data_IF_943423496998
#
_entry.id   IF_943423496998
#
_cell.length_a   1.000
_cell.length_b   1.000
_cell.length_c   1.000
_cell.angle_alpha   90.00
_cell.angle_beta   90.00
_cell.angle_gamma   90.00
#
_symmetry.space_group_name_H-M   'P 1'
#
loop_
_entity.id
_entity.type
_entity.pdbx_description
1 polymer ?
#
# COMPACT_ATOMS: atom_id res chain seq x y z
N UNK A 1 -22.30 43.41 27.82
CA UNK A 1 -21.54 42.41 27.91
C UNK A 1 -22.19 42.25 26.00
N UNK A 2 -20.49 42.79 25.66
CA UNK A 2 -20.29 42.61 23.95
C UNK A 2 -20.25 40.87 23.65
N UNK A 3 -21.08 40.28 23.22
CA UNK A 3 -20.80 38.75 22.83
C UNK A 3 -20.31 38.62 21.28
N UNK A 4 -19.21 38.44 20.94
CA UNK A 4 -18.48 38.25 20.03
C UNK A 4 -19.02 36.87 19.72
N UNK A 5 -19.72 36.75 19.01
CA UNK A 5 -20.53 35.25 17.60
C UNK A 5 -19.29 35.03 16.95
N UNK A 6 -18.46 34.31 16.53
CA UNK A 6 -17.13 33.82 15.40
C UNK A 6 -18.27 33.17 14.54
N UNK A 7 -18.00 33.59 13.54
CA UNK A 7 -18.93 33.03 12.02
C UNK A 7 -18.89 31.76 12.15
N UNK A 8 -20.07 30.65 12.01
CA UNK A 8 -20.05 29.38 11.80
C UNK A 8 -19.05 28.98 10.56
N UNK A 9 -18.80 27.89 10.39
CA UNK A 9 -17.87 27.50 9.47
C UNK A 9 -18.49 27.53 8.40
N UNK A 10 -20.03 27.27 8.46
CA UNK A 10 -20.97 27.57 7.35
C UNK A 10 -21.33 28.95 6.77
N UNK A 11 -20.95 29.80 7.49
CA UNK A 11 -21.10 31.47 6.81
C UNK A 11 -19.57 31.22 6.44
N UNK A 12 -18.49 31.46 7.08
CA UNK A 12 -17.02 31.51 6.52
C UNK A 12 -17.37 30.65 5.18
N UNK A 13 -17.23 29.54 4.61
CA UNK A 13 -17.37 29.17 3.32
C UNK A 13 -18.42 29.75 2.49
N UNK A 14 -19.35 30.06 2.92
CA UNK A 14 -20.58 31.13 2.26
C UNK A 14 -20.34 32.16 1.61
N UNK A 15 -19.48 33.08 2.66
CA UNK A 15 -18.20 34.33 2.34
C UNK A 15 -17.22 34.46 1.39
N UNK A 16 -16.57 32.92 1.58
CA UNK A 16 -15.37 32.73 0.75
C UNK A 16 -16.14 32.20 -0.72
N UNK A 17 -17.36 31.57 -1.05
CA UNK A 17 -18.18 30.92 -1.97
C UNK A 17 -18.58 32.40 -2.67
N UNK A 18 -19.28 33.35 -2.06
CA UNK A 18 -19.50 34.67 -2.81
C UNK A 18 -18.47 35.62 -3.14
N UNK A 19 -17.17 35.42 -2.57
CA UNK A 19 -15.82 35.90 -2.77
C UNK A 19 -15.13 35.75 -4.21
N UNK A 20 -15.28 34.44 -3.93
CA UNK A 20 -14.78 33.60 -5.48
C UNK A 20 -15.12 33.74 -6.58
N UNK A 21 -16.95 33.08 -6.55
CA UNK A 21 -18.01 33.64 -7.60
C UNK A 21 -17.81 35.29 -7.81
N UNK A 22 -17.24 35.80 -7.21
CA UNK A 22 -17.10 37.40 -7.59
C UNK A 22 -15.86 37.46 -8.61
N UNK A 23 -14.87 36.84 -8.01
CA UNK A 23 -13.60 36.91 -8.99
C UNK A 23 -13.78 35.94 -10.80
N UNK A 24 -13.98 34.53 -10.35
CA UNK A 24 -14.29 33.85 -11.31
C UNK A 24 -15.69 33.86 -11.98
N UNK A 25 -15.42 34.85 -12.95
CA UNK A 25 -16.47 35.35 -14.28
C UNK A 25 -16.17 34.88 -15.63
N UNK A 26 -14.77 34.30 -15.84
CA UNK A 26 -13.97 34.75 -16.92
C UNK A 26 -13.04 33.46 -16.94
N UNK A 27 -13.29 32.46 -18.69
CA UNK A 27 -12.55 31.60 -18.29
C UNK A 27 -11.35 32.24 -19.76
N UNK A 28 -10.06 31.54 -19.56
CA UNK A 28 -9.25 32.74 -21.18
C UNK A 28 -8.47 32.00 -20.82
N UNK A 29 -7.97 31.64 -22.49
CA UNK A 29 -7.15 30.28 -23.31
C UNK A 29 -6.65 31.45 -23.79
N UNK A 30 -5.47 32.10 -23.67
CA UNK A 30 -4.30 32.67 -24.61
C UNK A 30 -3.49 31.38 -25.68
N UNK A 31 -3.15 32.00 -26.69
CA UNK A 31 -2.41 31.45 -27.88
C UNK A 31 -3.05 29.89 -28.61
N UNK A 32 -4.05 29.80 -27.94
CA UNK A 32 -4.98 28.33 -28.07
C UNK A 32 -5.95 28.52 -29.96
N UNK A 33 -5.39 27.41 -30.64
CA UNK A 33 -5.67 27.48 -31.89
C UNK A 33 -5.35 28.80 -33.14
N UNK A 34 -4.14 29.34 -32.23
CA UNK A 34 -3.54 30.75 -32.64
C UNK A 34 -4.46 32.36 -32.50
N UNK A 35 -5.35 31.88 -31.66
CA UNK A 35 -5.88 32.93 -31.05
C UNK A 35 -6.18 32.96 -29.86
N UNK A 36 -6.47 34.31 -29.09
CA UNK A 36 -7.02 34.73 -27.71
C UNK A 36 -8.17 33.98 -27.51
N UNK A 37 -9.34 33.46 -26.30
CA UNK A 37 -10.31 33.05 -26.10
C UNK A 37 -10.72 33.35 -24.88
N UNK A 38 -12.20 34.03 -24.72
CA UNK A 38 -12.97 34.23 -23.37
C UNK A 38 -13.99 33.52 -23.38
N UNK A 39 -14.35 32.79 -22.52
CA UNK A 39 -15.49 32.21 -22.25
C UNK A 39 -16.31 32.72 -20.61
N UNK A 40 -17.57 32.78 -20.68
CA UNK A 40 -18.43 34.00 -19.36
C UNK A 40 -18.52 32.65 -18.83
N UNK A 41 -18.38 32.12 -17.65
CA UNK A 41 -18.52 31.27 -16.74
C UNK A 41 -19.18 32.18 -15.29
N UNK A 42 -20.78 32.10 -15.35
CA UNK A 42 -21.18 33.03 -14.03
C UNK A 42 -21.35 31.73 -13.00
N UNK A 43 -20.44 31.30 -11.46
CA UNK A 43 -20.82 30.53 -10.70
C UNK A 43 -22.25 30.83 -9.30
N UNK A 44 -22.85 32.12 -9.85
CA UNK A 44 -23.48 32.57 -8.91
C UNK A 44 -25.07 32.51 -9.61
N UNK A 45 -25.21 31.78 -11.48
CA UNK A 45 -25.92 31.96 -11.60
C UNK A 45 -26.14 30.58 -11.66
N UNK A 46 -25.62 29.26 -11.02
CA UNK A 46 -25.45 27.79 -11.28
C UNK A 46 -26.70 28.00 -9.75
N UNK A 47 -27.87 27.08 -10.19
CA UNK A 47 -28.84 27.08 -8.71
C UNK A 47 -28.18 25.61 -8.39
N UNK A 48 -27.35 24.39 -9.44
CA UNK A 48 -26.59 23.60 -9.04
C UNK A 48 -25.16 23.36 -9.29
N UNK A 49 -24.36 23.61 -8.02
CA UNK A 49 -22.95 23.53 -8.45
C UNK A 49 -22.09 22.25 -8.87
N UNK A 50 -23.29 21.47 -8.93
CA UNK A 50 -23.05 20.08 -9.23
C UNK A 50 -23.39 19.50 -11.06
N UNK A 51 -24.14 20.52 -11.71
CA UNK A 51 -24.58 20.49 -12.77
C UNK A 51 -23.22 20.70 -13.87
N UNK A 52 -23.08 20.05 -14.57
CA UNK A 52 -22.11 20.47 -15.77
C UNK A 52 -22.43 21.85 -16.97
N UNK A 53 -21.88 22.67 -16.80
CA UNK A 53 -22.39 23.75 -17.68
C UNK A 53 -21.69 23.82 -19.03
N UNK A 54 -22.15 24.23 -20.25
CA UNK A 54 -21.39 24.77 -21.54
C UNK A 54 -20.78 26.17 -21.75
N UNK A 55 -19.69 26.56 -21.93
CA UNK A 55 -19.16 27.69 -21.57
C UNK A 55 -18.58 27.89 -23.26
N UNK A 56 -19.75 28.53 -23.65
CA UNK A 56 -19.15 29.09 -25.41
C UNK A 56 -18.11 29.95 -25.22
N UNK A 57 -16.94 29.95 -25.86
CA UNK A 57 -15.74 30.45 -25.83
C UNK A 57 -15.80 31.66 -27.61
N UNK A 58 -15.36 32.62 -27.33
CA UNK A 58 -15.00 33.71 -28.33
C UNK A 58 -13.76 34.12 -28.29
N UNK A 59 -13.58 34.30 -29.58
CA UNK A 59 -12.36 34.52 -29.53
C UNK A 59 -11.89 36.40 -29.98
N UNK A 60 -10.55 36.98 -29.13
CA UNK A 60 -10.97 38.44 -28.97
C UNK A 60 -10.00 39.15 -29.71
N UNK A 61 -8.98 38.30 -30.05
CA UNK A 61 -7.67 39.04 -30.35
C UNK A 61 -7.05 38.29 -32.12
N UNK A 62 -8.44 37.77 -32.55
CA UNK A 62 -7.78 37.56 -34.09
C UNK A 62 -8.89 38.29 -34.95
N UNK A 63 -8.39 38.85 -36.39
CA UNK A 63 -9.48 39.61 -37.41
C UNK A 63 -9.87 38.52 -37.81
N UNK A 64 -11.07 39.12 -39.43
CA UNK A 64 -11.84 38.10 -39.67
C UNK A 64 -11.42 36.73 -40.22
N UNK A 65 -10.13 36.22 -40.18
CA UNK A 65 -9.72 35.16 -40.57
C UNK A 65 -10.28 33.73 -39.67
N UNK A 66 -10.58 34.63 -38.42
CA UNK A 66 -11.03 33.27 -37.22
C UNK A 66 -12.45 33.16 -37.22
N UNK A 67 -13.42 33.79 -37.52
CA UNK A 67 -14.56 33.77 -37.59
C UNK A 67 -15.42 32.48 -37.68
N UNK A 68 -15.10 31.89 -38.52
CA UNK A 68 -15.08 30.26 -38.62
C UNK A 68 -14.26 29.25 -37.30
N UNK A 69 -13.75 29.79 -36.37
CA UNK A 69 -13.62 29.18 -35.39
C UNK A 69 -14.75 29.06 -34.43
N UNK A 70 -15.19 27.58 -33.68
CA UNK A 70 -15.95 27.23 -32.56
C UNK A 70 -15.08 26.96 -31.48
N UNK A 71 -15.65 26.96 -30.35
CA UNK A 71 -14.76 26.41 -29.00
C UNK A 71 -15.91 25.89 -28.23
N UNK A 72 -16.33 25.07 -27.92
CA UNK A 72 -17.72 25.60 -26.23
C UNK A 72 -16.59 24.42 -25.50
N UNK A 73 -16.81 24.73 -24.11
CA UNK A 73 -15.87 23.98 -23.28
C UNK A 73 -17.46 23.26 -22.31
N UNK A 74 -17.05 22.49 -21.84
CA UNK A 74 -17.86 21.89 -20.49
C UNK A 74 -17.01 22.24 -18.86
N UNK A 75 -18.06 22.75 -18.12
CA UNK A 75 -17.22 23.41 -16.66
C UNK A 75 -18.29 22.47 -15.95
N UNK A 76 -17.48 21.98 -14.99
CA UNK A 76 -18.15 21.97 -13.85
C UNK A 76 -17.32 22.31 -12.34
N UNK A 77 -18.11 22.42 -11.43
CA UNK A 77 -17.54 23.47 -9.87
C UNK A 77 -18.37 23.00 -8.70
N UNK A 78 -17.11 22.14 -8.07
CA UNK A 78 -17.51 21.85 -6.98
C UNK A 78 -17.37 22.24 -5.27
N UNK A 79 -17.71 22.76 -4.66
CA UNK A 79 -17.17 23.72 -3.43
C UNK A 79 -17.52 22.66 -2.20
N UNK A 80 -16.77 22.40 -1.59
CA UNK A 80 -15.88 21.89 -0.45
C UNK A 80 -16.13 22.65 0.77
N UNK A 81 -14.62 22.11 0.67
CA UNK A 81 -13.57 23.14 1.35
C UNK A 81 -12.79 23.74 0.94
N UNK A 82 -12.95 23.65 -0.53
CA UNK A 82 -11.94 24.38 -1.66
C UNK A 82 -13.42 24.21 -3.18
N UNK A 83 -12.73 25.37 -4.07
CA UNK A 83 -13.80 25.48 -5.18
C UNK A 83 -12.82 24.63 -6.21
N UNK A 84 -13.47 23.68 -6.96
CA UNK A 84 -12.81 22.55 -7.33
C UNK A 84 -13.39 22.85 -8.92
N UNK A 85 -12.67 23.05 -10.09
CA UNK A 85 -13.02 23.13 -10.97
C UNK A 85 -12.74 22.65 -11.98
N UNK A 86 -13.72 21.42 -12.76
CA UNK A 86 -13.35 20.69 -13.76
C UNK A 86 -13.88 21.45 -15.20
N UNK A 87 -12.98 20.90 -16.33
CA UNK A 87 -12.99 21.59 -17.41
C UNK A 87 -13.09 20.48 -18.95
N UNK A 88 -13.87 20.24 -19.34
CA UNK A 88 -14.18 19.13 -20.23
C UNK A 88 -14.23 20.05 -21.43
N UNK A 89 -13.63 19.11 -22.61
CA UNK A 89 -13.88 19.59 -24.11
C UNK A 89 -14.81 18.72 -24.51
N UNK A 90 -15.75 19.37 -25.09
CA UNK A 90 -16.69 18.66 -25.94
C UNK A 90 -16.10 18.27 -27.03
N UNK A 91 -16.18 17.12 -27.70
CA UNK A 91 -15.27 17.14 -29.02
C UNK A 91 -16.34 16.26 -29.67
N UNK A 92 -16.71 17.31 -31.35
CA UNK A 92 -17.07 16.48 -32.31
C UNK A 92 -16.26 16.72 -33.17
N UNK A 93 -16.10 14.94 -33.77
CA UNK A 93 -15.27 14.58 -34.79
C UNK A 93 -16.22 14.96 -36.00
N UNK A 94 -16.14 15.71 -36.56
CA UNK A 94 -16.49 15.60 -37.74
C UNK A 94 -15.86 15.02 -38.96
N UNK A 95 -15.94 14.60 -39.63
CA UNK A 95 -15.21 13.79 -40.76
C UNK A 95 -15.83 14.50 -41.94
N UNK A 96 -15.08 14.93 -42.69
CA UNK A 96 -15.08 15.61 -44.27
C UNK A 96 -14.83 14.76 -44.89
N UNK A 97 -14.46 13.70 -44.87
CA UNK A 97 -13.54 13.02 -46.08
C UNK A 97 -14.33 11.93 -46.48
N UNK A 98 -15.30 11.40 -46.20
CA UNK A 98 -16.21 10.35 -46.66
C UNK A 98 -15.62 9.08 -45.95
N UNK A 99 -15.01 8.82 -45.57
CA UNK A 99 -13.34 7.51 -45.07
C UNK A 99 -13.80 7.61 -43.91
N UNK A 100 -13.99 6.14 -43.27
CA UNK A 100 -14.12 5.80 -42.26
C UNK A 100 -13.02 6.40 -41.20
N UNK A 101 -13.32 7.08 -40.18
CA UNK A 101 -12.53 7.21 -39.09
C UNK A 101 -12.39 6.51 -37.84
N UNK A 102 -10.78 6.21 -37.63
CA UNK A 102 -10.80 5.06 -36.25
C UNK A 102 -10.00 6.42 -35.71
N UNK A 103 -11.13 6.41 -34.40
CA UNK A 103 -10.79 7.43 -33.29
C UNK A 103 -10.02 6.69 -32.63
N UNK A 104 -8.68 6.87 -32.77
CA UNK A 104 -7.56 5.86 -31.60
C UNK A 104 -7.91 7.21 -30.12
N UNK A 105 -8.64 6.62 -29.05
CA UNK A 105 -7.97 7.72 -27.56
C UNK A 105 -6.48 6.60 -27.10
N UNK A 106 -5.82 7.91 -26.84
CA UNK A 106 -4.62 7.26 -26.91
C UNK A 106 -4.36 8.33 -25.25
N UNK A 107 -4.52 7.92 -24.23
CA UNK A 107 -4.24 8.17 -22.12
C UNK A 107 -2.81 9.46 -22.89
N UNK A 108 -2.89 10.87 -22.87
CA UNK A 108 -1.83 11.73 -22.36
C UNK A 108 -0.82 11.20 -21.38
N UNK A 109 -1.37 10.52 -20.17
CA UNK A 109 -0.86 10.22 -18.80
C UNK A 109 -1.27 8.88 -18.31
N UNK A 110 -1.28 8.41 -17.75
CA UNK A 110 0.82 7.99 -17.87
C UNK A 110 0.79 7.52 -18.97
N UNK A 111 1.83 8.22 -19.78
CA UNK A 111 2.60 7.43 -20.62
C UNK A 111 3.45 6.09 -20.26
N UNK A 112 3.35 5.05 -19.59
CA UNK A 112 4.25 3.88 -19.32
C UNK A 112 3.96 2.79 -19.91
N UNK A 113 4.66 2.19 -20.90
CA UNK A 113 4.48 0.72 -21.43
C UNK A 113 4.73 -0.52 -20.34
N UNK A 114 4.23 -0.58 -19.19
CA UNK A 114 4.45 -1.30 -17.93
C UNK A 114 3.18 -0.68 -16.96
N UNK A 115 2.49 0.36 -16.96
CA UNK A 115 1.31 -0.09 -16.65
C UNK A 115 1.53 0.92 -15.13
N UNK A 116 2.85 1.01 -14.69
CA UNK A 116 3.15 1.18 -13.23
C UNK A 116 3.89 2.72 -12.93
N UNK A 117 3.46 3.16 -11.68
CA UNK A 117 4.12 4.23 -11.10
C UNK A 117 5.22 4.18 -10.25
N UNK A 118 5.98 4.65 -9.79
CA UNK A 118 6.81 4.83 -7.64
C UNK A 118 7.20 6.06 -7.59
N UNK A 119 7.35 6.08 -6.37
CA UNK A 119 7.78 7.40 -5.95
C UNK A 119 8.88 7.89 -5.47
N UNK A 120 9.67 8.95 -4.95
CA UNK A 120 11.05 9.40 -4.05
C UNK A 120 10.56 10.52 -4.35
N UNK A 121 11.56 10.83 -2.51
CA UNK A 121 11.29 12.13 -2.26
C UNK A 121 12.45 12.77 -2.63
N UNK A 122 12.06 13.94 -3.13
CA UNK A 122 13.23 14.90 -3.79
C UNK A 122 14.37 14.34 -3.43
N UNK A 123 15.15 14.43 -2.03
CA UNK A 123 16.25 14.38 -1.59
C UNK A 123 17.02 12.99 -1.53
N UNK A 124 16.23 12.12 -1.70
CA UNK A 124 16.14 10.67 -1.33
C UNK A 124 16.84 9.76 -2.45
N UNK A 125 17.58 9.39 -2.93
CA UNK A 125 18.61 8.30 -3.65
C UNK A 125 17.84 6.55 -3.96
N UNK A 126 16.75 6.48 -3.05
CA UNK A 126 15.87 5.65 -3.35
C UNK A 126 14.58 5.82 -3.45
N UNK A 127 13.78 5.03 -4.50
CA UNK A 127 12.69 5.33 -5.09
C UNK A 127 11.83 4.13 -4.35
N UNK A 128 10.73 3.86 -4.37
CA UNK A 128 9.95 2.85 -3.66
C UNK A 128 9.52 2.29 -4.94
N UNK A 129 9.13 0.73 -4.53
CA UNK A 129 8.12 -0.10 -5.00
C UNK A 129 7.39 0.60 -5.85
N UNK A 130 7.50 -0.49 -7.16
CA UNK A 130 6.49 0.02 -8.23
C UNK A 130 4.81 -0.42 -8.07
N UNK A 131 4.02 0.46 -7.70
CA UNK A 131 2.22 0.34 -7.77
C UNK A 131 2.04 0.44 -9.27
N UNK A 132 0.71 -0.88 -9.20
CA UNK A 132 0.01 -0.47 -10.53
C UNK A 132 -0.63 0.53 -10.64
N UNK A 133 -1.00 1.21 -11.80
CA UNK A 133 -1.77 1.98 -11.93
C UNK A 133 -2.66 1.77 -12.86
N UNK A 134 -2.86 0.86 -13.56
CA UNK A 134 -4.26 0.64 -14.25
C UNK A 134 -5.36 -0.56 -13.35
N UNK A 135 -5.03 -1.07 -12.42
CA UNK A 135 -6.24 -1.83 -11.77
C UNK A 135 -6.22 -1.05 -10.16
N UNK A 136 -7.82 -1.08 -10.17
CA UNK A 136 -7.56 -0.33 -8.61
C UNK A 136 -7.16 -0.89 -7.46
N UNK A 137 -6.43 -0.44 -6.30
CA UNK A 137 -6.17 -0.87 -5.27
C UNK A 137 -5.71 0.29 -4.10
N UNK A 138 -5.49 -0.16 -2.83
CA UNK A 138 -4.86 0.18 -2.04
C UNK A 138 -3.98 -0.53 -1.38
N UNK A 139 -2.07 0.20 -1.46
CA UNK A 139 -0.61 -0.80 -0.69
C UNK A 139 -0.24 0.50 0.30
N UNK A 140 0.44 0.07 0.84
CA UNK A 140 1.80 0.93 1.77
C UNK A 140 2.79 0.15 1.17
N UNK A 141 3.63 1.56 1.18
CA UNK A 141 5.06 1.29 0.70
C UNK A 141 5.47 1.20 1.71
N UNK A 142 7.10 0.48 1.40
CA UNK A 142 8.40 1.25 2.55
C UNK A 142 8.65 1.91 1.80
N UNK A 143 9.03 3.08 2.97
CA UNK A 143 9.98 3.91 2.10
C UNK A 143 10.85 4.28 2.95
N UNK A 144 11.86 4.84 2.38
CA UNK A 144 13.61 5.38 3.06
C UNK A 144 12.84 5.92 4.48
N UNK A 145 14.08 5.58 5.56
CA UNK A 145 14.29 5.71 6.95
C UNK A 145 12.94 5.12 8.43
N UNK A 146 12.80 4.40 7.58
CA UNK A 146 11.38 3.38 8.59
C UNK A 146 10.24 3.68 8.29
N UNK A 147 10.23 4.87 7.32
CA UNK A 147 8.84 5.41 6.89
C UNK A 147 7.57 4.63 6.05
N UNK A 148 7.04 4.87 6.16
CA UNK A 148 5.70 4.68 4.87
C UNK A 148 4.69 5.43 4.38
N UNK A 149 4.21 5.07 3.23
CA UNK A 149 3.10 5.58 2.97
C UNK A 149 2.39 4.81 2.13
N UNK A 150 0.96 5.89 2.15
CA UNK A 150 0.08 4.67 1.76
C UNK A 150 -0.88 5.05 0.52
N UNK A 151 -1.04 4.36 -0.56
CA UNK A 151 -1.25 4.77 -1.75
C UNK A 151 -2.83 3.93 -2.32
N UNK A 152 -3.74 5.02 -2.74
CA UNK A 152 -4.95 4.53 -3.25
C UNK A 152 -5.19 5.05 -4.68
N UNK A 153 -5.38 3.66 -5.05
CA UNK A 153 -5.30 4.19 -7.18
C UNK A 153 -7.29 3.59 -7.04
N UNK A 154 -8.05 4.39 -7.69
CA UNK A 154 -9.80 4.54 -7.41
C UNK A 154 -10.16 4.34 -9.10
N UNK A 155 -11.17 4.64 -9.23
CA UNK A 155 -11.83 5.34 -10.80
C UNK A 155 -11.40 4.55 -11.07
N UNK A 156 -11.66 5.09 -12.86
CA UNK A 156 -11.23 4.13 -13.72
C UNK A 156 -12.20 3.56 -14.85
N UNK A 157 -13.33 3.45 -14.28
CA UNK A 157 -14.53 3.07 -14.83
C UNK A 157 -15.29 4.39 -14.83
N UNK A 158 -16.27 4.45 -14.44
CA UNK A 158 -17.54 5.73 -14.11
C UNK A 158 -16.80 7.21 -13.84
N UNK A 159 -15.33 7.39 -13.37
CA UNK A 159 -14.68 8.53 -12.69
C UNK A 159 -13.31 7.96 -13.48
N UNK A 160 -12.82 9.11 -13.25
CA UNK A 160 -11.12 9.60 -13.77
C UNK A 160 -10.24 8.95 -12.60
N UNK A 161 -9.40 7.66 -13.30
CA UNK A 161 -8.76 7.26 -12.54
C UNK A 161 -8.13 8.25 -11.56
N UNK A 162 -7.91 8.35 -10.54
CA UNK A 162 -7.03 8.84 -9.16
C UNK A 162 -6.44 8.26 -8.55
N UNK A 163 -4.97 8.69 -8.30
CA UNK A 163 -3.95 8.10 -7.42
C UNK A 163 -3.51 8.86 -6.19
N UNK A 164 -3.87 8.36 -5.12
CA UNK A 164 -4.27 9.05 -3.94
C UNK A 164 -2.62 9.01 -3.10
N UNK A 165 -1.78 9.76 -2.54
CA UNK A 165 -0.66 9.69 -1.81
C UNK A 165 -1.10 10.46 -0.07
N UNK A 166 -1.40 9.36 0.82
CA UNK A 166 -1.55 9.77 2.30
C UNK A 166 -0.24 9.59 2.89
N UNK A 167 -0.15 10.01 4.10
CA UNK A 167 0.88 9.28 5.89
C UNK A 167 0.14 8.09 5.76
N UNK A 168 0.99 7.55 6.53
CA UNK A 168 0.62 5.77 7.13
C UNK A 168 0.47 6.45 8.77
N UNK A 169 -1.31 5.76 8.98
CA UNK A 169 -1.58 5.91 10.33
C UNK A 169 -1.68 3.99 10.43
N UNK A 170 -1.99 4.24 11.77
CA UNK A 170 -2.01 2.35 12.56
C UNK A 170 -3.40 1.88 11.98
N UNK A 171 -3.09 1.09 11.19
CA UNK A 171 -3.99 0.27 10.62
C UNK A 171 -4.02 -0.34 9.55
N UNK A 172 -3.38 0.87 8.46
CA UNK A 172 -3.04 0.66 7.50
C UNK A 172 -2.12 -0.12 6.62
N UNK A 173 -1.44 -0.97 7.04
CA UNK A 173 -0.64 -2.11 6.46
C UNK A 173 -1.73 -2.98 6.94
N UNK A 174 -1.56 -3.72 5.44
CA UNK A 174 -2.22 -5.06 4.86
C UNK A 174 -2.52 -5.84 5.99
N UNK A 175 -1.56 -6.33 6.45
CA UNK A 175 -2.15 -7.28 8.27
C UNK A 175 -0.46 -7.38 9.03
N UNK A 176 -0.79 -6.75 10.19
CA UNK A 176 0.01 -7.32 11.49
C UNK A 176 0.54 -8.69 11.90
N UNK A 177 1.63 -9.42 11.82
CA UNK A 177 2.11 -10.80 11.65
C UNK A 177 2.62 -10.55 13.37
N UNK A 178 1.98 -12.05 14.01
CA UNK A 178 2.68 -12.12 15.43
C UNK A 178 2.89 -13.36 15.48
N UNK A 179 3.85 -14.05 16.25
CA UNK A 179 4.42 -15.19 16.22
C UNK A 179 4.40 -15.52 18.16
N UNK A 180 3.62 -16.12 18.18
CA UNK A 180 3.63 -16.54 19.99
C UNK A 180 4.07 -17.87 20.10
N UNK A 181 4.95 -18.50 19.07
CA UNK A 181 5.73 -19.91 19.43
C UNK A 181 7.11 -19.81 19.96
N UNK A 182 7.06 -20.28 21.19
CA UNK A 182 8.18 -20.12 21.70
C UNK A 182 9.70 -20.80 21.19
N UNK A 183 9.81 -21.78 20.40
CA UNK A 183 10.97 -22.60 19.97
C UNK A 183 10.64 -22.62 17.83
N UNK A 184 9.95 -21.44 17.34
CA UNK A 184 9.54 -21.57 16.21
C UNK A 184 9.88 -20.06 15.43
N UNK A 185 10.42 -20.86 14.51
CA UNK A 185 10.95 -19.09 13.35
C UNK A 185 9.90 -19.38 12.39
N UNK A 186 8.82 -18.53 12.11
CA UNK A 186 7.71 -18.79 11.09
C UNK A 186 8.39 -17.49 10.12
N UNK A 187 8.75 -18.29 8.50
CA UNK A 187 8.99 -17.79 7.61
C UNK A 187 8.06 -17.17 6.81
N UNK A 188 7.68 -15.93 6.32
CA UNK A 188 6.62 -15.50 5.84
C UNK A 188 6.98 -14.79 4.13
N UNK A 189 5.86 -14.79 3.21
CA UNK A 189 6.80 -13.96 2.00
C UNK A 189 6.09 -13.64 0.68
N UNK A 190 5.94 -12.78 0.28
CA UNK A 190 4.97 -12.98 -0.93
C UNK A 190 5.30 -14.09 -1.94
N UNK A 191 4.03 -14.47 -2.38
CA UNK A 191 4.02 -15.49 -3.30
C UNK A 191 4.72 -15.18 -5.01
N UNK A 192 6.07 -16.01 -5.37
CA UNK A 192 6.74 -15.76 -6.47
C UNK A 192 7.95 -14.28 -5.94
N UNK A 193 8.00 -14.23 -4.65
CA UNK A 193 9.36 -13.09 -4.61
C UNK A 193 10.93 -14.20 -3.66
N UNK A 194 11.56 -13.43 -3.77
CA UNK A 194 12.94 -14.26 -2.77
C UNK A 194 13.02 -13.84 -1.85
N UNK A 195 12.43 -12.83 -1.80
CA UNK A 195 12.56 -11.98 -0.11
C UNK A 195 11.56 -12.62 1.06
N UNK A 196 11.88 -13.02 2.33
CA UNK A 196 11.61 -13.31 3.07
C UNK A 196 11.90 -12.81 4.29
N UNK A 197 10.66 -12.59 5.44
CA UNK A 197 10.57 -12.17 6.44
C UNK A 197 10.50 -13.61 7.38
N UNK A 198 11.80 -13.52 8.45
CA UNK A 198 12.07 -14.34 9.40
C UNK A 198 11.31 -13.56 11.12
N UNK A 199 10.12 -14.55 11.27
CA UNK A 199 10.21 -14.31 12.63
C UNK A 199 10.23 -14.98 14.17
N UNK A 200 11.47 -14.56 14.30
CA UNK A 200 10.95 -15.61 15.91
C UNK A 200 9.97 -15.59 17.57
N UNK A 201 10.70 -16.32 18.33
CA UNK A 201 9.71 -16.05 18.99
C UNK A 201 8.91 -14.61 19.96
N UNK A 202 7.57 -14.63 20.05
CA UNK A 202 7.47 -13.13 20.39
C UNK A 202 7.33 -11.82 19.62
N UNK A 203 7.81 -12.25 18.39
CA UNK A 203 8.40 -11.01 17.85
C UNK A 203 6.87 -10.78 17.06
N UNK A 204 6.69 -9.33 16.50
CA UNK A 204 5.27 -8.64 15.63
C UNK A 204 6.15 -8.07 14.80
N UNK A 205 5.55 -7.83 13.41
CA UNK A 205 6.03 -7.38 12.22
C UNK A 205 4.88 -6.69 11.85
N UNK A 206 4.76 -5.53 10.96
CA UNK A 206 3.57 -4.89 10.16
C UNK A 206 4.28 -5.08 8.81
N UNK A 207 3.44 -6.41 8.21
CA UNK A 207 3.87 -6.49 6.56
C UNK A 207 3.08 -6.18 5.87
N UNK A 208 3.57 -5.55 4.73
CA UNK A 208 3.25 -4.78 3.26
C UNK A 208 3.75 -5.63 1.71
N UNK A 209 3.49 -5.71 1.00
CA UNK A 209 3.58 -6.42 -0.54
C UNK A 209 5.39 -5.61 -0.78
N UNK A 210 6.30 -7.02 -1.30
CA UNK A 210 7.51 -6.19 -1.60
C UNK A 210 7.38 -5.79 -3.17
N UNK A 211 6.34 -6.48 -3.89
CA UNK A 211 6.30 -6.07 -5.08
C UNK A 211 4.75 -6.07 -5.25
N UNK A 212 4.24 -4.33 -4.74
CA UNK A 212 2.57 -4.07 -4.71
C UNK A 212 1.83 -4.39 -5.83
N UNK A 213 2.59 -4.43 -7.51
CA UNK A 213 1.39 -5.05 -8.43
C UNK A 213 1.80 -6.14 -8.90
N UNK A 214 2.89 -7.11 -7.85
CA UNK A 214 2.63 -8.41 -8.21
C UNK A 214 1.50 -9.01 -7.56
N UNK A 215 1.22 -10.80 -7.43
CA UNK A 215 0.01 -11.38 -6.81
C UNK A 215 0.58 -11.36 -5.46
N UNK A 216 -0.82 -10.64 -5.10
CA UNK A 216 -0.66 -10.65 -3.03
C UNK A 216 -1.05 -11.80 -2.21
N UNK A 217 -0.56 -12.25 -2.54
CA UNK A 217 -0.66 -13.89 -1.84
C UNK A 217 0.38 -13.93 -0.72
N UNK A 218 0.09 -13.74 0.73
CA UNK A 218 1.04 -14.24 1.67
C UNK A 218 1.39 -15.91 1.75
N UNK A 219 2.74 -16.50 1.90
CA UNK A 219 2.84 -17.87 2.04
C UNK A 219 3.65 -17.59 3.29
N UNK A 220 3.27 -18.83 3.94
CA UNK A 220 4.48 -18.93 5.34
C UNK A 220 5.10 -20.34 5.50
N UNK A 221 6.14 -20.52 6.18
CA UNK A 221 6.57 -22.32 6.26
C UNK A 221 7.27 -21.83 7.73
N UNK A 222 7.99 -22.70 8.15
CA UNK A 222 8.69 -22.75 9.46
C UNK A 222 10.06 -22.85 9.21
N UNK A 223 11.33 -21.90 9.70
CA UNK A 223 12.13 -22.55 9.21
C UNK A 223 12.90 -23.56 9.94
N UNK A 224 14.03 -24.13 8.77
CA UNK A 224 14.22 -25.79 8.91
C UNK A 224 13.45 -26.80 8.65
N UNK A 225 12.47 -26.43 8.03
CA UNK A 225 11.00 -27.53 7.68
C UNK A 225 11.58 -28.49 6.86
N UNK A 226 11.96 -29.93 7.26
CA UNK A 226 12.38 -30.84 6.30
C UNK A 226 11.50 -31.19 4.90
N UNK A 227 10.80 -30.20 4.65
CA UNK A 227 9.51 -30.22 3.81
C UNK A 227 9.32 -28.87 3.29
N UNK A 228 10.30 -28.05 2.68
CA UNK A 228 9.49 -26.47 2.38
C UNK A 228 8.01 -26.39 1.87
N UNK A 229 6.92 -27.00 2.52
CA UNK A 229 6.00 -26.37 2.13
C UNK A 229 5.87 -25.49 2.13
N UNK A 230 5.45 -24.01 1.30
CA UNK A 230 5.19 -22.98 1.23
C UNK A 230 3.44 -23.25 1.54
N UNK A 231 2.96 -22.60 2.42
CA UNK A 231 1.43 -22.23 2.51
C UNK A 231 0.84 -21.15 2.86
N UNK A 232 -0.23 -21.26 1.49
CA UNK A 232 -0.78 -19.86 1.63
C UNK A 232 -2.02 -19.72 2.91
N UNK A 233 -1.77 -18.14 3.31
CA UNK A 233 -2.60 -17.90 3.97
C UNK A 233 -3.35 -16.30 3.61
N UNK A 234 -4.91 -16.41 3.75
CA UNK A 234 -5.59 -15.55 3.19
C UNK A 234 -5.86 -14.17 4.06
N UNK A 235 -4.73 -13.20 4.09
CA UNK A 235 -4.85 -12.33 4.86
C UNK A 235 -6.80 -11.26 4.40
N UNK A 236 -7.12 -11.74 3.97
CA UNK A 236 -8.20 -10.26 3.65
C UNK A 236 -9.90 -10.73 4.21
N UNK A 237 -9.89 -11.70 4.81
CA UNK A 237 -10.80 -11.74 5.52
C UNK A 237 -10.16 -12.74 6.88
N UNK A 238 -11.61 -13.24 8.12
CA UNK A 238 -11.47 -13.58 9.04
C UNK A 238 -10.92 -15.12 9.16
N UNK A 239 -9.99 -15.87 9.33
CA UNK A 239 -10.03 -17.64 9.01
C UNK A 239 -8.88 -17.67 10.30
N UNK A 240 -8.91 -19.39 10.04
CA UNK A 240 -8.01 -19.79 11.02
C UNK A 240 -7.46 -21.02 10.59
N UNK A 241 -6.84 -22.02 10.47
CA UNK A 241 -6.65 -23.61 10.44
C UNK A 241 -5.06 -23.83 11.11
N UNK A 242 -4.87 -25.54 11.44
CA UNK A 242 -3.31 -25.72 11.89
C UNK A 242 -3.23 -26.59 10.95
N UNK A 243 -1.33 -26.43 10.87
CA UNK A 243 -0.55 -27.59 9.97
C UNK A 243 0.11 -28.51 11.35
N UNK A 244 0.67 -29.87 10.59
CA UNK A 244 1.41 -30.27 11.86
C UNK A 244 2.80 -30.11 10.79
N UNK A 245 3.42 -29.63 11.01
CA UNK A 245 5.27 -29.46 10.36
C UNK A 245 6.26 -30.25 11.56
N UNK A 246 7.19 -30.42 10.37
CA UNK A 246 8.27 -30.91 11.18
C UNK A 246 9.48 -30.12 10.94
N UNK A 247 10.05 -29.60 12.14
CA UNK A 247 10.44 -28.62 12.35
C UNK A 247 12.10 -28.98 13.04
N UNK A 248 13.04 -28.40 12.50
CA UNK A 248 14.57 -28.97 13.26
C UNK A 248 14.53 -27.83 14.71
N UNK A 249 15.38 -28.83 15.23
CA UNK A 249 15.33 -27.91 16.57
C UNK A 249 17.12 -26.81 16.21
N UNK A 250 16.65 -25.77 15.94
CA UNK A 250 18.13 -24.35 16.24
C UNK A 250 18.74 -24.60 17.22
N UNK A 251 20.30 -25.34 17.35
CA UNK A 251 21.09 -24.84 18.23
C UNK A 251 20.83 -23.72 19.36
N UNK A 252 20.52 -23.83 20.55
CA UNK A 252 20.67 -22.55 21.13
C UNK A 252 22.08 -22.84 21.38
N UNK A 253 22.76 -21.67 21.24
CA UNK A 253 24.14 -21.11 21.91
C UNK A 253 23.37 -21.17 23.20
N UNK A 254 24.39 -21.86 24.37
CA UNK A 254 24.65 -21.66 25.52
C UNK A 254 25.05 -20.55 25.82
N UNK A 255 25.10 -19.52 26.40
CA UNK A 255 25.44 -18.27 26.31
C UNK A 255 24.68 -17.89 28.08
N UNK A 256 26.01 -17.84 28.55
CA UNK A 256 26.05 -17.79 30.24
C UNK A 256 26.21 -19.54 31.20
N UNK A 257 27.20 -19.45 30.60
CA UNK A 257 28.12 -20.14 31.93
C UNK A 257 29.88 -19.93 31.53
N UNK A 258 29.42 -18.49 32.74
CA UNK A 258 30.83 -17.96 33.29
C UNK A 258 31.18 -18.94 34.30
N UNK A 259 32.47 -20.03 33.86
CA UNK A 259 33.54 -20.68 34.48
C UNK A 259 34.82 -19.80 34.94
N UNK A 260 34.09 -19.23 36.10
CA UNK A 260 35.41 -18.71 36.85
C UNK A 260 36.22 -19.81 37.45
N UNK A 261 37.40 -19.83 36.61
CA UNK A 261 38.64 -20.62 37.44
C UNK A 261 40.09 -19.56 37.18
N UNK A 262 39.85 -18.59 37.86
CA UNK A 262 41.14 -18.54 38.76
C UNK A 262 41.87 -19.60 39.41
N UNK A 263 43.04 -19.68 38.00
CA UNK A 263 44.25 -20.54 38.90
C UNK A 263 45.30 -20.27 37.57
N UNK A 264 46.31 -19.27 37.91
CA UNK A 264 47.51 -18.86 38.07
C UNK A 264 48.67 -19.69 37.38
N UNK A 265 48.67 -18.94 36.28
CA UNK A 265 49.94 -18.56 34.95
C UNK A 265 51.21 -19.60 35.92
N UNK A 266 51.25 -20.34 35.61
CA UNK A 266 53.01 -21.29 35.52
C UNK A 266 53.39 -21.81 34.06
N UNK A 267 54.38 -20.81 33.73
CA UNK A 267 55.34 -21.04 32.13
C UNK A 267 56.53 -21.70 32.23
N UNK A 268 56.78 -22.89 31.01
CA UNK A 268 57.67 -23.15 30.66
C UNK A 268 57.97 -22.96 29.07
N UNK A 269 58.26 -22.85 28.58
CA UNK A 269 59.20 -23.41 27.20
C UNK A 269 59.85 -24.46 27.17
N UNK A 270 59.69 -24.93 25.95
CA UNK A 270 61.11 -25.93 24.70
C UNK A 270 60.93 -26.98 24.46
N UNK A 271 60.84 -27.16 23.27
CA UNK A 271 62.32 -27.65 22.66
C UNK A 271 61.87 -28.48 21.31
N UNK A 272 62.44 -28.40 20.21
CA UNK A 272 62.61 -28.15 18.57
C UNK A 272 62.46 -29.96 18.20
N UNK A 273 61.25 -29.88 16.80
CA UNK A 273 61.94 -29.88 15.67
C UNK A 273 60.79 -30.71 14.55
N UNK A 274 61.74 -30.53 13.34
CA UNK A 274 61.22 -30.67 11.68
C UNK A 274 60.68 -31.95 11.50
N UNK A 275 59.42 -32.26 11.04
CA UNK A 275 59.80 -32.58 9.71
C UNK A 275 58.18 -33.55 9.07
N UNK A 276 58.13 -33.11 8.15
CA UNK A 276 57.09 -33.75 7.42
C UNK A 276 56.56 -34.85 6.90
N UNK A 277 55.28 -35.86 7.35
CA UNK A 277 55.13 -36.69 7.02
C UNK A 277 53.47 -37.35 6.56
N UNK A 278 53.65 -37.16 5.29
CA UNK A 278 51.63 -37.59 4.61
C UNK A 278 51.68 -39.18 5.00
N UNK A 279 50.82 -39.20 6.07
CA UNK A 279 50.16 -40.41 5.83
C UNK A 279 48.95 -40.68 6.53
N UNK A 280 47.55 -40.15 5.39
CA UNK A 280 46.13 -41.06 6.30
C UNK A 280 45.47 -41.43 7.22
N UNK A 281 44.48 -40.55 7.82
CA UNK A 281 43.24 -40.68 8.73
C UNK A 281 42.01 -40.48 8.25
N UNK A 282 40.71 -41.05 8.07
CA UNK A 282 39.70 -41.03 7.98
C UNK A 282 39.04 -39.35 8.41
N UNK A 283 38.35 -38.57 7.69
CA UNK A 283 37.36 -37.96 7.70
C UNK A 283 36.37 -38.84 8.32
N UNK A 284 36.55 -38.48 10.11
CA UNK A 284 35.16 -38.43 10.66
C UNK A 284 34.27 -36.85 11.12
N UNK A 285 34.27 -36.30 9.45
CA UNK A 285 33.08 -35.21 10.24
C UNK A 285 31.63 -36.42 10.23
N UNK A 286 31.51 -36.37 12.04
CA UNK A 286 30.39 -36.67 12.29
C UNK A 286 29.29 -35.44 12.12
N UNK A 287 28.45 -35.58 11.25
CA UNK A 287 27.29 -35.40 10.84
C UNK A 287 26.17 -35.33 12.12
N UNK A 288 26.45 -33.87 12.93
CA UNK A 288 25.87 -33.82 14.05
C UNK A 288 24.00 -33.63 13.17
N UNK A 289 23.41 -34.91 13.22
CA UNK A 289 21.92 -34.99 13.18
C UNK A 289 21.34 -33.94 13.73
N UNK A 290 20.94 -32.73 12.62
CA UNK A 290 19.88 -32.39 14.24
C UNK A 290 18.74 -32.66 14.37
N UNK A 291 18.07 -32.60 15.16
CA UNK A 291 17.23 -33.60 15.91
C UNK A 291 15.51 -32.74 15.49
N UNK A 292 15.09 -33.41 14.76
CA UNK A 292 13.77 -32.62 14.14
C UNK A 292 12.48 -33.46 15.02
N UNK A 293 11.77 -32.40 15.05
CA UNK A 293 10.59 -32.87 16.28
C UNK A 293 9.00 -32.37 15.00
N UNK A 294 7.84 -33.18 15.47
CA UNK A 294 6.53 -32.71 14.82
C UNK A 294 5.71 -31.93 15.61
N UNK A 295 5.58 -30.95 15.11
CA UNK A 295 4.76 -29.94 16.32
C UNK A 295 3.43 -29.19 15.26
N UNK A 296 2.22 -28.98 15.91
CA UNK A 296 0.77 -28.49 15.13
C UNK A 296 1.20 -26.70 15.51
N UNK A 297 1.19 -25.97 14.27
CA UNK A 297 1.32 -24.54 14.58
C UNK A 297 -0.16 -24.00 14.30
N UNK A 298 -0.88 -23.56 15.11
CA UNK A 298 -2.10 -22.67 14.77
C UNK A 298 -1.95 -20.77 14.34
N UNK A 299 -2.88 -20.69 12.94
CA UNK A 299 -3.06 -19.57 12.81
C UNK A 299 -4.20 -18.85 12.74
N UNK A 300 -4.29 -17.59 13.19
CA UNK A 300 -5.77 -16.89 13.45
C UNK A 300 -5.88 -15.52 12.79
N UNK A 301 -6.47 -15.48 11.54
CA UNK A 301 -6.59 -14.20 10.80
C UNK A 301 -7.77 -13.57 11.55
N UNK A 302 -7.98 -12.25 12.00
CA UNK A 302 -8.72 -11.34 12.46
C UNK A 302 -8.51 -10.04 12.74
N UNK A 303 -9.76 -8.91 12.80
CA UNK A 303 -9.70 -7.76 13.01
C UNK A 303 -9.60 -7.42 14.00
N UNK A 304 -8.60 -6.63 14.22
CA UNK A 304 -8.46 -5.71 15.78
C UNK A 304 -8.06 -4.12 15.65
N UNK A 305 -9.39 -3.37 15.79
CA UNK A 305 -10.10 -2.40 15.26
C UNK A 305 -9.74 -2.08 13.72
N UNK A 306 -9.26 -1.26 13.27
CA UNK A 306 -8.69 -1.21 11.94
C UNK A 306 -7.77 -2.29 11.06
N UNK A 307 -6.97 -2.69 12.21
CA UNK A 307 -5.53 -3.42 11.45
C UNK A 307 -5.99 -5.23 11.28
N UNK A 308 -6.00 -5.84 10.59
CA UNK A 308 -5.77 -7.13 10.59
C UNK A 308 -4.98 -7.81 11.16
N UNK A 309 -4.86 -8.44 11.67
CA UNK A 309 -4.15 -9.74 12.37
C UNK A 309 -4.16 -10.92 12.26
N UNK A 310 -2.65 -11.28 12.11
CA UNK A 310 -2.39 -13.10 12.13
C UNK A 310 -1.73 -13.17 12.80
N UNK A 311 -1.92 -14.18 14.15
CA UNK A 311 -1.66 -14.71 14.89
C UNK A 311 -1.02 -16.25 14.92
N UNK A 312 0.14 -16.20 15.08
CA UNK A 312 0.69 -18.27 15.02
C UNK A 312 0.98 -17.97 16.17
N UNK A 313 0.81 -19.89 16.84
CA UNK A 313 0.97 -19.88 18.09
C UNK A 313 0.67 -21.93 17.79
N UNK A 314 1.47 -22.23 19.05
CA UNK A 314 1.72 -23.50 19.10
C UNK A 314 0.87 -24.42 20.15
N UNK A 315 0.31 -23.29 21.07
CA UNK A 315 -0.82 -23.62 21.71
C UNK A 315 -2.34 -23.28 21.37
N UNK A 316 -2.81 -24.84 21.71
CA UNK A 316 -4.08 -24.98 20.80
C UNK A 316 -5.28 -23.73 21.75
N UNK A 317 -4.98 -23.27 22.92
CA UNK A 317 -5.78 -22.84 24.05
C UNK A 317 -6.25 -21.17 23.87
N UNK A 318 -4.77 -20.88 23.10
CA UNK A 318 -4.36 -19.40 22.34
C UNK A 318 -5.48 -19.49 21.37
N UNK A 319 -4.90 -20.39 20.53
CA UNK A 319 -5.91 -20.46 18.89
C UNK A 319 -7.28 -20.25 19.24
N UNK A 320 -8.07 -20.86 20.01
CA UNK A 320 -9.39 -21.18 21.02
C UNK A 320 -10.03 -19.95 21.01
N UNK A 321 -8.70 -19.53 22.22
CA UNK A 321 -9.57 -17.94 22.44
C UNK A 321 -9.33 -17.05 21.60
N UNK A 322 -8.12 -16.90 20.61
CA UNK A 322 -8.22 -15.88 19.39
C UNK A 322 -9.51 -15.62 18.38
N UNK A 323 -10.13 -17.10 18.47
CA UNK A 323 -11.14 -17.79 17.69
C UNK A 323 -12.45 -17.27 18.04
N UNK A 324 -12.44 -17.31 19.15
CA UNK A 324 -13.72 -16.79 20.18
C UNK A 324 -14.16 -15.19 19.94
N UNK A 325 -12.90 -14.54 19.75
CA UNK A 325 -13.00 -13.29 19.64
C UNK A 325 -13.25 -12.95 18.35
N UNK A 326 -12.95 -13.71 17.27
CA UNK A 326 -13.48 -13.87 15.72
C UNK A 326 -15.23 -13.71 16.44
N UNK A 327 -15.43 -15.03 16.61
CA UNK A 327 -17.13 -15.30 16.64
C UNK A 327 -17.85 -14.35 17.57
N UNK A 328 -17.19 -13.79 18.72
CA UNK A 328 -18.32 -12.62 19.45
C UNK A 328 -18.67 -11.23 18.97
N UNK A 329 -17.42 -10.94 17.78
CA UNK A 329 -17.06 -9.82 16.77
C UNK A 329 -18.62 -9.96 15.95
N UNK A 330 -18.35 -11.51 15.30
CA UNK A 330 -19.82 -11.72 14.65
C UNK A 330 -20.81 -11.93 14.85
N UNK A 331 -21.40 -12.32 16.22
CA UNK A 331 -22.50 -12.41 16.95
C UNK A 331 -23.11 -10.64 17.56
N UNK A 332 -22.48 -10.01 17.59
CA UNK A 332 -22.41 -8.20 17.89
C UNK A 332 -22.68 -7.79 16.72
N UNK A 333 -22.53 -7.71 16.04
CA UNK A 333 -22.41 -7.24 14.17
C UNK A 333 -23.89 -8.02 13.86
N UNK A 334 -23.72 -9.23 13.55
CA UNK A 334 -25.10 -10.05 13.35
C UNK A 334 -26.62 -9.83 13.80
N UNK A 335 -26.65 -9.37 15.57
CA UNK A 335 -27.24 -8.80 16.48
C UNK A 335 -27.90 -7.13 15.94
N UNK A 336 -26.79 -6.46 15.87
CA UNK A 336 -26.77 -4.85 15.10
C UNK A 336 -27.72 -5.14 13.91
N UNK A 337 -27.06 -5.84 13.08
CA UNK A 337 -27.44 -5.93 11.70
C UNK A 337 -29.23 -6.61 11.28
N UNK A 338 -29.90 -7.02 12.63
CA UNK A 338 -31.61 -7.40 12.86
C UNK A 338 -32.09 -6.32 13.15
N UNK A 339 -31.75 -5.21 13.67
CA UNK A 339 -32.63 -4.18 13.11
C UNK A 339 -32.82 -3.19 12.53
N UNK A 340 -33.47 -2.74 11.17
CA UNK A 340 -33.49 -1.83 10.52
C UNK A 340 -35.30 -2.16 9.53
#
# INVERSE_FOLDING_TARGET
MATWTFPTITDRAAAILNRLASILKFILLQDYLGCDWAGIFDLLDSQNLEEFKAVTMTSYDGGDENANKHLALIVNASVKMSLDLYIYSPYWIINKTDLPILIRCSPFWPCTDNGKLCVRYDNSNISSSYIPINTVCNTVLRMENGRAMCVNVSGGIESPRSITFTDYDIGDSPVRIENLCEDVFIVIHQCNQHQMTVLGADQSVLYTWDEPAGTRKLMWNVYGGSNKQDLELDITKDSYDCKNLTVQQVPVADTYRYKDQSNRIDSSPDDDSDVIDTVDSPKHQAKMKTKSYKMTIYWVSFLDGQQRVVLFTCDKQIAEAARLVINIKYCLHYLLSLKL
#
